data_IF_392602005743
#
_entry.id   IF_392602005743
#
_cell.length_a   1.000
_cell.length_b   1.000
_cell.length_c   1.000
_cell.angle_alpha   90.00
_cell.angle_beta   90.00
_cell.angle_gamma   90.00
#
_symmetry.space_group_name_H-M   'P 1'
#
loop_
_entity.id
_entity.type
_entity.pdbx_description
1 polymer ?
#
# COMPACT_ATOMS: atom_id res chain seq x y z
N UNK A 1 -14.71 0.48 15.31
CA UNK A 1 -14.51 0.24 14.20
C UNK A 1 -13.38 1.04 13.66
N UNK A 2 -11.86 0.31 13.91
CA UNK A 2 -10.94 1.29 13.54
C UNK A 2 -9.65 1.02 12.17
N UNK A 3 -9.87 2.18 11.63
CA UNK A 3 -9.27 2.30 9.78
C UNK A 3 -8.11 2.73 9.84
N UNK A 4 -7.38 2.67 8.83
CA UNK A 4 -6.68 3.65 8.25
C UNK A 4 -5.75 3.25 7.50
N UNK A 5 -5.53 4.18 6.16
CA UNK A 5 -5.19 4.14 4.68
C UNK A 5 -3.26 4.43 5.14
N UNK A 6 -2.62 2.89 4.76
CA UNK A 6 -1.20 2.83 5.04
C UNK A 6 -0.53 3.26 3.10
N UNK A 7 0.38 4.17 3.11
CA UNK A 7 0.61 4.23 1.58
C UNK A 7 2.36 4.15 1.68
N UNK A 8 2.83 3.36 1.48
CA UNK A 8 4.15 3.40 0.93
C UNK A 8 4.80 4.15 -0.08
N UNK A 9 6.16 5.25 0.07
CA UNK A 9 6.80 6.19 -0.74
C UNK A 9 8.04 6.44 -0.25
N UNK A 10 8.34 7.09 -1.00
CA UNK A 10 10.40 7.77 -1.23
C UNK A 10 9.94 9.33 -1.56
N UNK A 11 10.69 10.10 -0.69
CA UNK A 11 10.46 11.57 -0.79
C UNK A 11 10.26 12.17 -2.07
N UNK A 12 11.29 11.95 -3.18
CA UNK A 12 11.47 11.82 -4.49
C UNK A 12 10.06 11.85 -5.38
N UNK A 13 8.58 11.04 -4.95
CA UNK A 13 7.84 10.80 -5.24
C UNK A 13 6.74 11.53 -5.25
N UNK A 14 6.95 12.68 -4.85
CA UNK A 14 6.03 13.76 -4.23
C UNK A 14 4.77 14.18 -4.96
N UNK A 15 5.14 14.19 -6.36
CA UNK A 15 4.19 14.45 -7.06
C UNK A 15 2.96 13.22 -7.11
N UNK A 16 3.20 11.91 -7.39
CA UNK A 16 2.22 10.93 -7.35
C UNK A 16 1.49 10.88 -5.49
N UNK A 17 2.21 11.22 -4.85
CA UNK A 17 1.88 11.17 -3.20
C UNK A 17 0.82 12.44 -2.89
N UNK A 18 1.33 13.49 -3.75
CA UNK A 18 0.35 14.65 -3.11
C UNK A 18 -0.86 14.51 -4.25
N UNK A 19 -0.61 13.80 -5.51
CA UNK A 19 -1.91 14.09 -6.09
C UNK A 19 -2.87 12.16 -5.65
N UNK A 20 -2.63 11.72 -4.79
CA UNK A 20 -3.09 10.50 -4.07
C UNK A 20 -3.67 10.75 -2.52
N UNK A 21 -2.93 11.74 -1.96
CA UNK A 21 -3.18 12.36 -1.25
C UNK A 21 -4.13 13.20 -0.97
N UNK A 22 -4.34 14.24 -2.32
CA UNK A 22 -5.41 14.99 -2.85
C UNK A 22 -6.73 14.16 -2.64
N UNK A 23 -6.78 13.36 -3.59
CA UNK A 23 -7.82 12.30 -4.36
C UNK A 23 -8.14 11.85 -2.58
N UNK A 24 -7.60 11.54 -1.63
CA UNK A 24 -8.78 10.56 -0.49
C UNK A 24 -10.02 11.54 -0.02
N UNK A 25 -10.80 10.79 0.70
CA UNK A 25 -11.82 10.96 1.06
C UNK A 25 -11.47 11.86 1.88
N UNK A 26 -11.96 12.56 2.80
CA UNK A 26 -12.56 14.35 3.53
C UNK A 26 -12.20 13.08 4.68
N UNK A 27 -12.86 12.23 5.01
CA UNK A 27 -12.75 11.16 6.05
C UNK A 27 -11.58 10.20 6.95
N UNK A 28 -10.51 10.50 5.59
CA UNK A 28 -9.44 9.97 5.56
C UNK A 28 -8.12 10.50 5.84
N UNK A 29 -8.64 12.17 5.30
CA UNK A 29 -7.01 12.73 5.48
C UNK A 29 -6.99 12.84 7.24
N UNK A 30 -7.71 12.14 7.83
CA UNK A 30 -7.04 12.16 9.69
C UNK A 30 -6.88 10.72 9.95
N UNK A 31 -6.39 9.95 9.02
CA UNK A 31 -6.44 8.62 9.16
C UNK A 31 -5.37 7.65 8.31
N UNK A 32 -4.16 8.17 7.57
CA UNK A 32 -3.41 8.09 6.96
C UNK A 32 -2.33 8.10 7.67
N UNK A 33 -1.23 6.93 6.80
CA UNK A 33 0.22 6.78 7.39
C UNK A 33 0.85 6.90 6.58
N UNK A 34 1.71 7.26 6.16
CA UNK A 34 2.89 7.26 4.77
C UNK A 34 4.09 6.78 5.72
N UNK A 35 4.46 5.59 4.80
CA UNK A 35 5.76 5.23 5.30
C UNK A 35 6.65 5.46 4.19
N UNK A 36 7.66 6.10 4.47
CA UNK A 36 8.97 7.02 3.66
C UNK A 36 9.78 5.31 4.12
N UNK A 37 10.52 5.46 2.85
CA UNK A 37 11.86 4.34 2.93
C UNK A 37 12.75 5.21 2.38
N UNK A 38 13.81 4.71 2.49
CA UNK A 38 15.25 5.14 2.08
C UNK A 38 15.77 6.55 2.73
N UNK A 39 15.09 6.76 3.93
CA UNK A 39 15.46 7.40 5.00
C UNK A 39 16.79 7.57 5.79
N UNK A 40 17.63 8.47 5.86
CA UNK A 40 18.44 8.56 6.61
C UNK A 40 18.17 8.99 8.13
N UNK A 41 18.50 7.61 8.83
CA UNK A 41 18.02 7.68 10.42
C UNK A 41 18.71 8.68 11.04
N UNK A 42 19.63 9.23 10.85
CA UNK A 42 20.49 10.63 11.62
C UNK A 42 19.69 11.71 11.48
N UNK A 43 18.92 11.64 10.43
CA UNK A 43 18.35 13.36 10.43
C UNK A 43 16.77 13.14 10.92
N UNK A 44 16.60 11.86 11.75
CA UNK A 44 15.14 12.15 12.38
C UNK A 44 15.81 11.73 13.83
N UNK A 45 14.73 12.41 14.64
CA UNK A 45 15.00 12.15 16.24
C UNK A 45 14.00 10.74 16.12
N UNK A 46 13.33 10.44 15.83
CA UNK A 46 12.37 9.61 16.20
C UNK A 46 11.74 8.82 14.52
N UNK A 47 11.49 7.70 14.63
CA UNK A 47 11.56 6.94 13.35
C UNK A 47 9.81 6.57 13.11
N UNK A 48 8.95 7.11 13.79
CA UNK A 48 7.65 7.83 13.95
C UNK A 48 7.44 8.92 14.05
N UNK A 49 6.38 9.69 13.30
CA UNK A 49 5.75 10.91 14.04
C UNK A 49 4.47 11.10 14.22
N UNK A 50 3.77 12.06 14.83
CA UNK A 50 1.87 11.87 15.01
C UNK A 50 1.72 12.90 14.71
N UNK A 51 0.96 13.88 13.85
CA UNK A 51 0.06 14.91 13.68
C UNK A 51 -0.83 15.43 14.07
N UNK A 52 -0.82 16.79 14.16
CA UNK A 52 -2.29 17.11 15.32
C UNK A 52 -3.60 17.40 14.21
N UNK A 53 -3.72 16.77 13.00
CA UNK A 53 -4.33 16.30 12.45
C UNK A 53 -4.70 14.68 12.09
N UNK A 54 -4.36 14.34 12.96
CA UNK A 54 -4.22 12.49 13.48
C UNK A 54 -3.47 11.98 12.28
N UNK A 55 -2.97 12.29 11.06
CA UNK A 55 -1.94 11.61 10.45
C UNK A 55 -0.53 11.31 11.21
N UNK A 56 -0.09 10.57 10.30
CA UNK A 56 1.12 9.17 11.24
C UNK A 56 2.04 9.38 9.61
N UNK A 57 3.22 9.62 10.35
CA UNK A 57 4.10 9.41 9.35
C UNK A 57 5.17 8.28 9.62
N UNK A 58 5.82 7.21 9.50
CA UNK A 58 7.36 5.94 9.67
C UNK A 58 8.11 6.32 8.60
N UNK A 59 9.48 6.23 9.45
CA UNK A 59 10.87 6.44 8.21
C UNK A 59 11.27 5.14 8.04
N UNK A 60 11.46 4.71 7.33
CA UNK A 60 12.77 3.38 7.46
C UNK A 60 13.78 3.66 6.86
N UNK A 61 14.88 3.22 7.03
CA UNK A 61 16.41 3.15 6.55
C UNK A 61 16.42 2.28 4.93
N UNK A 62 15.75 1.17 4.98
CA UNK A 62 15.65 0.28 4.34
C UNK A 62 14.40 0.54 2.68
N UNK A 63 14.68 0.39 1.83
CA UNK A 63 14.08 0.59 0.21
C UNK A 63 13.64 -1.12 -0.40
N UNK A 64 12.61 -1.16 0.45
CA UNK A 64 12.01 -2.31 0.03
C UNK A 64 10.93 -2.78 -0.96
N UNK A 65 10.53 -1.16 -1.96
CA UNK A 65 10.01 -1.17 -2.61
C UNK A 65 8.22 -1.08 -2.70
N UNK A 66 7.52 -2.00 -3.45
CA UNK A 66 6.04 -1.81 -2.54
C UNK A 66 5.86 -2.21 -1.53
N UNK A 67 7.19 -3.35 -0.48
CA UNK A 67 6.49 -3.69 0.65
C UNK A 67 6.54 -2.74 2.01
N UNK A 68 7.09 -1.40 2.09
CA UNK A 68 7.30 -0.88 3.21
C UNK A 68 6.15 -0.55 3.91
N UNK A 69 4.60 -0.76 3.56
CA UNK A 69 4.05 -0.61 4.76
C UNK A 69 3.96 -1.95 5.63
N UNK A 70 3.97 -3.26 5.30
CA UNK A 70 4.45 -4.27 6.30
C UNK A 70 5.38 -3.75 7.48
N UNK A 71 6.37 -3.54 7.53
CA UNK A 71 7.50 -2.89 8.47
C UNK A 71 6.81 -2.05 9.06
N UNK A 72 6.57 -0.78 8.31
CA UNK A 72 6.47 0.59 8.61
C UNK A 72 5.10 0.41 10.18
N UNK A 73 3.91 -0.38 9.62
CA UNK A 73 2.89 -0.36 10.37
C UNK A 73 2.58 -1.34 10.89
N UNK A 74 3.70 -2.11 11.30
CA UNK A 74 4.02 -2.90 12.54
C UNK A 74 4.89 -2.17 13.01
N UNK A 75 5.25 -1.08 13.10
CA UNK A 75 6.34 -0.49 13.76
C UNK A 75 5.18 0.44 14.65
N UNK A 76 3.87 0.73 14.07
CA UNK A 76 2.88 1.57 14.76
C UNK A 76 2.05 0.80 15.82
N UNK A 77 1.98 -0.59 15.70
CA UNK A 77 1.74 -1.73 16.27
C UNK A 77 2.30 -2.11 17.53
N UNK A 78 3.48 -2.05 17.16
CA UNK A 78 4.67 -2.30 18.42
C UNK A 78 4.70 -1.79 19.50
N UNK A 79 4.72 0.01 18.89
CA UNK A 79 4.61 0.95 19.59
C UNK A 79 3.30 1.73 20.36
N UNK A 80 1.88 0.84 19.88
CA UNK A 80 0.74 0.53 20.48
C UNK A 80 0.07 2.25 19.97
N UNK A 81 0.70 2.89 19.25
CA UNK A 81 0.02 3.86 18.46
C UNK A 81 -0.92 3.89 17.54
N UNK A 82 -1.55 2.67 17.00
CA UNK A 82 -2.52 2.65 16.63
C UNK A 82 -3.39 1.29 17.34
N UNK A 83 -4.62 0.92 17.37
CA UNK A 83 -5.20 0.07 18.12
C UNK A 83 -5.44 -1.34 17.52
N UNK A 84 -5.13 -2.66 18.14
CA UNK A 84 -4.93 -3.77 17.51
C UNK A 84 -5.81 -4.21 16.81
N UNK A 85 -7.44 -4.22 16.36
CA UNK A 85 -8.31 -4.14 15.77
C UNK A 85 -8.87 -4.00 14.67
N UNK A 86 -7.47 -2.58 14.60
CA UNK A 86 -7.88 -2.04 13.01
C UNK A 86 -7.58 -2.96 11.72
N UNK A 87 -8.51 -1.93 11.05
CA UNK A 87 -8.60 -2.69 9.29
C UNK A 87 -7.60 -1.50 8.86
N UNK A 88 -5.85 -1.88 7.88
CA UNK A 88 -5.21 -1.29 7.69
C UNK A 88 -5.69 -1.39 5.60
N UNK A 89 -5.97 -0.56 5.06
CA UNK A 89 -5.50 -0.11 3.65
C UNK A 89 -4.12 0.01 2.99
N UNK A 90 -3.93 -1.41 2.39
CA UNK A 90 -2.48 -1.17 1.81
C UNK A 90 -2.60 -0.51 0.49
N UNK A 91 -1.87 0.83 0.59
CA UNK A 91 -1.44 1.37 -1.33
C UNK A 91 -0.24 1.79 -1.36
N UNK A 92 0.05 2.24 -2.47
CA UNK A 92 1.45 2.75 -2.97
C UNK A 92 1.09 4.24 -3.20
N UNK A 93 2.09 5.21 -3.38
CA UNK A 93 1.75 6.30 -3.65
C UNK A 93 1.21 6.93 -5.59
N UNK A 94 1.33 5.89 -6.26
CA UNK A 94 1.04 5.35 -7.78
C UNK A 94 -0.54 5.00 -7.68
N UNK A 95 -1.21 5.24 -7.08
CA UNK A 95 -2.82 5.13 -6.95
C UNK A 95 -3.61 6.74 -6.71
N UNK A 96 -4.91 6.45 -6.82
CA UNK A 96 -5.45 7.64 -6.90
C UNK A 96 -6.80 7.42 -6.75
N UNK A 97 -7.89 7.62 -5.83
CA UNK A 97 -9.65 7.66 -5.63
C UNK A 97 -10.16 7.79 -6.66
N UNK A 98 -10.93 7.41 -7.11
CA UNK A 98 -12.06 8.48 -8.03
C UNK A 98 -12.93 9.05 -7.63
N UNK A 99 -13.22 9.00 -6.51
CA UNK A 99 -14.68 9.86 -5.84
C UNK A 99 -14.71 9.50 -4.53
N UNK A 100 -16.01 10.30 -4.05
CA UNK A 100 -15.91 9.64 -2.47
C UNK A 100 -16.78 8.49 -2.62
N UNK A 101 -17.23 7.80 -3.31
CA UNK A 101 -18.03 6.58 -3.21
C UNK A 101 -17.14 5.36 -2.45
N UNK A 102 -15.55 5.48 -2.59
CA UNK A 102 -14.25 4.81 -2.13
C UNK A 102 -14.54 4.59 -0.76
N UNK A 103 -15.37 5.28 0.01
CA UNK A 103 -15.30 5.55 1.64
C UNK A 103 -16.34 3.91 1.70
N UNK A 104 -17.55 4.50 1.22
CA UNK A 104 -18.61 4.00 1.63
C UNK A 104 -18.59 2.17 0.83
N UNK A 105 -17.60 2.21 -0.51
CA UNK A 105 -16.96 0.36 -0.76
C UNK A 105 -16.43 -0.25 0.31
N UNK A 106 -15.41 0.49 0.82
CA UNK A 106 -14.31 -0.02 1.48
C UNK A 106 -14.75 -0.04 3.45
N UNK A 107 -15.76 0.45 3.67
CA UNK A 107 -16.52 0.18 4.69
C UNK A 107 -17.61 -0.68 4.30
N UNK A 108 -18.36 -1.20 3.09
CA UNK A 108 -19.08 -2.03 3.25
C UNK A 108 -18.05 -3.53 2.79
N UNK A 109 -17.04 -3.72 2.47
CA UNK A 109 -15.84 -4.71 2.67
C UNK A 109 -15.54 -4.77 4.00
N UNK A 110 -15.21 -3.98 4.87
CA UNK A 110 -14.76 -4.26 5.89
C UNK A 110 -16.16 -4.71 6.94
N UNK A 111 -17.14 -4.63 7.07
CA UNK A 111 -18.24 -4.65 7.68
C UNK A 111 -18.77 -6.38 7.36
N UNK A 112 -18.25 -6.73 5.71
CA UNK A 112 -18.64 -7.80 5.73
C UNK A 112 -17.62 -8.97 5.94
N UNK A 113 -16.30 -8.44 5.96
CA UNK A 113 -15.51 -9.54 6.50
C UNK A 113 -14.87 -9.37 8.45
N UNK A 114 -15.32 -7.93 9.13
CA UNK A 114 -15.00 -7.90 10.28
C UNK A 114 -15.43 -9.25 11.46
N UNK A 115 -16.27 -9.60 11.08
CA UNK A 115 -16.52 -10.99 11.68
C UNK A 115 -16.16 -12.35 11.30
N UNK A 116 -14.89 -12.04 10.16
CA UNK A 116 -14.48 -13.46 9.83
C UNK A 116 -12.69 -13.33 10.41
N UNK A 117 -12.30 -15.09 9.97
CA UNK A 117 -11.29 -15.06 10.23
C UNK A 117 -10.15 -14.37 9.65
N UNK A 118 -10.54 -13.32 8.16
CA UNK A 118 -9.35 -12.96 7.77
C UNK A 118 -8.58 -12.23 7.93
N UNK A 119 -7.29 -12.38 7.47
CA UNK A 119 -6.40 -11.77 8.03
C UNK A 119 -5.93 -10.48 7.03
N UNK A 120 -5.89 -11.49 5.76
CA UNK A 120 -5.61 -10.54 4.42
C UNK A 120 -6.67 -10.39 3.33
N UNK A 121 -7.36 -9.13 2.92
CA UNK A 121 -8.17 -9.25 2.09
C UNK A 121 -7.67 -8.51 0.77
N UNK A 122 -7.53 -9.00 0.03
CA UNK A 122 -6.61 -9.02 -1.39
C UNK A 122 -8.02 -8.32 -1.90
N UNK A 123 -7.85 -6.82 -2.50
CA UNK A 123 -9.22 -6.33 -3.40
C UNK A 123 -9.43 -6.23 -4.67
N UNK A 124 -8.97 -7.72 -5.18
CA UNK A 124 -9.09 -8.23 -6.48
C UNK A 124 -9.40 -9.54 -6.38
N UNK A 125 -9.76 -10.20 -7.67
CA UNK A 125 -10.19 -11.98 -7.64
C UNK A 125 -8.97 -12.47 -8.12
N UNK A 126 -7.62 -11.65 -8.16
CA UNK A 126 -6.17 -12.27 -8.35
C UNK A 126 -5.19 -11.87 -7.46
N UNK A 127 -5.43 -10.88 -6.68
CA UNK A 127 -4.57 -9.98 -5.80
C UNK A 127 -3.87 -9.44 -6.78
N UNK A 128 -3.79 -9.25 -7.90
CA UNK A 128 -2.90 -7.99 -8.53
C UNK A 128 -2.87 -6.81 -8.03
N UNK A 129 -1.40 -6.97 -7.94
CA UNK A 129 -0.78 -5.81 -6.73
C UNK A 129 -0.55 -6.02 -5.74
N UNK A 130 0.04 -5.55 -4.94
CA UNK A 130 0.41 -5.55 -3.41
C UNK A 130 -1.00 -4.21 -2.45
N UNK A 131 -2.00 -4.57 -2.97
CA UNK A 131 -3.18 -3.58 -2.72
C UNK A 131 -4.25 -4.53 -1.90
N UNK A 132 -4.59 -4.19 -0.30
CA UNK A 132 -5.03 -5.30 0.01
C UNK A 132 -6.17 -4.37 1.47
N UNK A 133 -7.10 -4.69 2.29
CA UNK A 133 -7.53 -4.44 3.62
C UNK A 133 -6.93 -5.88 4.33
N UNK A 134 -5.78 -5.45 5.17
CA UNK A 134 -5.34 -6.07 6.83
C UNK A 134 -4.71 -6.28 7.80
N UNK A 135 -5.28 -7.06 8.42
CA UNK A 135 -5.56 -6.85 9.63
C UNK A 135 -3.74 -7.38 10.21
N UNK A 136 -3.95 -6.85 11.52
CA UNK A 136 -2.36 -6.92 12.65
C UNK A 136 -1.76 -7.90 12.35
N UNK A 137 -2.01 -9.47 12.62
CA UNK A 137 -1.38 -10.57 12.48
C UNK A 137 -1.11 -10.67 10.90
N UNK A 138 -1.68 -10.39 9.85
CA UNK A 138 -1.47 -10.29 8.53
C UNK A 138 -0.26 -9.49 8.11
N UNK A 139 0.00 -8.01 8.83
CA UNK A 139 1.07 -6.94 8.96
C UNK A 139 2.17 -8.03 9.68
N UNK A 140 2.00 -8.25 11.12
CA UNK A 140 3.33 -9.02 11.72
C UNK A 140 3.86 -10.31 11.09
N UNK A 141 3.49 -10.91 10.00
CA UNK A 141 4.00 -11.93 9.47
C UNK A 141 4.72 -11.29 8.35
N UNK A 142 4.21 -10.06 7.65
CA UNK A 142 5.15 -9.76 6.56
C UNK A 142 6.31 -9.13 7.08
N UNK A 143 6.21 -8.29 8.45
CA UNK A 143 7.35 -7.48 9.49
C UNK A 143 8.13 -8.45 8.99
N UNK A 144 8.04 -9.67 10.09
CA UNK A 144 9.06 -10.88 10.35
C UNK A 144 9.64 -11.60 9.17
N UNK A 145 9.27 -10.96 7.35
CA UNK A 145 10.37 -11.57 6.48
C UNK A 145 10.72 -10.19 5.84
N UNK A 146 10.38 -8.83 6.28
CA UNK A 146 10.96 -8.10 5.28
C UNK A 146 11.59 -6.80 5.77
N UNK A 147 11.45 -7.21 7.33
CA UNK A 147 12.07 -6.43 8.58
C UNK A 147 13.74 -5.93 8.33
N UNK A 148 14.40 -6.94 7.99
CA UNK A 148 15.41 -7.01 7.62
C UNK A 148 16.38 -6.99 6.25
N UNK A 149 15.47 -6.91 5.32
CA UNK A 149 16.10 -6.52 3.53
C UNK A 149 16.34 -5.31 3.42
N UNK A 150 17.53 -4.91 3.17
CA UNK A 150 17.72 -3.51 3.27
C UNK A 150 17.42 -2.71 1.72
N UNK A 151 17.62 -3.70 0.95
CA UNK A 151 16.68 -2.98 -0.49
C UNK A 151 16.28 -4.62 -1.44
N UNK A 152 15.20 -3.60 -2.32
CA UNK A 152 14.75 -4.49 -3.33
C UNK A 152 14.66 -3.78 -4.09
N UNK A 153 14.73 -4.87 -5.83
CA UNK A 153 14.33 -4.11 -6.95
C UNK A 153 12.65 -3.95 -7.19
N UNK A 154 12.86 -3.18 -8.39
CA UNK A 154 11.10 -3.03 -8.55
C UNK A 154 10.89 -4.63 -9.26
N UNK A 155 12.16 -4.64 -10.23
CA UNK A 155 11.54 -6.27 -10.77
C UNK A 155 11.67 -7.67 -10.01
N UNK A 156 12.45 -7.38 -8.46
CA UNK A 156 12.33 -8.76 -7.38
C UNK A 156 10.67 -8.27 -7.00
N UNK A 157 10.67 -7.33 -7.05
CA UNK A 157 8.62 -6.98 -6.41
C UNK A 157 7.37 -7.48 -7.44
N UNK A 158 7.82 -7.16 -8.43
CA UNK A 158 7.22 -7.65 -10.23
C UNK A 158 7.43 -9.09 -9.67
N UNK A 159 8.71 -9.75 -9.71
CA UNK A 159 8.35 -11.32 -9.26
C UNK A 159 7.93 -12.35 -8.73
N UNK A 160 7.64 -11.69 -7.34
CA UNK A 160 6.72 -12.06 -6.23
C UNK A 160 5.35 -11.88 -6.15
N UNK A 161 5.28 -10.65 -6.86
CA UNK A 161 3.49 -10.78 -7.14
C UNK A 161 2.97 -11.30 -8.56
N UNK A 162 3.62 -11.72 -9.19
CA UNK A 162 3.40 -12.88 -9.98
C UNK A 162 3.65 -14.10 -10.05
N UNK A 163 4.66 -14.51 -9.07
CA UNK A 163 4.73 -15.96 -9.07
C UNK A 163 4.30 -17.03 -8.00
N UNK A 164 3.55 -15.91 -7.08
CA UNK A 164 2.89 -16.61 -5.82
C UNK A 164 3.16 -17.62 -4.75
N UNK A 165 4.25 -18.47 -5.04
CA UNK A 165 4.57 -19.27 -4.28
C UNK A 165 6.19 -19.40 -4.14
N UNK A 166 6.95 -17.93 -4.18
CA UNK A 166 7.76 -17.32 -3.92
C UNK A 166 7.93 -16.92 -2.42
N UNK A 167 8.48 -17.28 -1.26
CA UNK A 167 8.84 -17.27 0.13
C UNK A 167 8.17 -15.82 0.36
N UNK A 168 8.75 -14.60 0.11
CA UNK A 168 8.55 -13.39 0.16
C UNK A 168 7.33 -12.83 -0.38
N UNK A 169 6.24 -13.22 -1.47
CA UNK A 169 5.15 -13.09 -1.78
C UNK A 169 3.96 -13.12 -0.92
N UNK A 170 3.47 -12.12 -0.36
CA UNK A 170 2.32 -11.53 0.28
C UNK A 170 1.39 -13.01 0.46
N UNK A 171 1.32 -13.27 -0.81
CA UNK A 171 -0.30 -14.25 -1.46
C UNK A 171 0.28 -15.56 -0.64
N UNK A 172 1.59 -16.57 -0.53
CA UNK A 172 2.24 -17.27 -0.27
C UNK A 172 1.86 -17.28 1.63
N UNK A 173 1.87 -16.52 2.36
CA UNK A 173 1.41 -16.15 3.02
C UNK A 173 1.18 -17.47 4.14
N UNK A 174 1.07 -18.21 5.30
CA UNK A 174 0.30 -19.02 5.96
C UNK A 174 -0.49 -18.45 7.16
N UNK A 175 -1.31 -17.18 6.77
CA UNK A 175 -2.54 -16.80 7.47
C UNK A 175 -3.62 -16.68 6.23
N UNK A 176 -4.59 -16.36 7.04
CA UNK A 176 -6.07 -16.33 6.12
C UNK A 176 -6.17 -15.42 5.47
N UNK A 177 -6.32 -15.58 3.71
CA UNK A 177 -6.46 -15.04 2.75
C UNK A 177 -7.81 -14.82 2.23
N UNK A 178 -8.53 -13.88 1.81
CA UNK A 178 -9.63 -13.95 1.11
C UNK A 178 -9.74 -12.85 -0.11
N UNK A 179 -10.40 -13.03 -1.03
CA UNK A 179 -10.27 -12.07 -2.38
C UNK A 179 -11.34 -11.64 -2.68
N UNK A 180 -11.80 -10.26 -3.47
CA UNK A 180 -12.94 -9.75 -3.42
C UNK A 180 -12.91 -10.50 -5.20
N UNK A 181 -14.10 -10.93 -5.19
CA UNK A 181 -14.24 -11.70 -6.75
C UNK A 181 -14.61 -10.12 -7.46
N UNK A 182 -13.57 -9.85 -7.94
CA UNK A 182 -14.11 -8.51 -8.86
C UNK A 182 -12.54 -8.47 -9.55
N UNK A 183 -12.33 -8.61 -10.95
CA UNK A 183 -11.55 -8.62 -11.52
C UNK A 183 -10.84 -6.71 -11.91
N UNK A 184 -9.95 -6.35 -11.67
CA UNK A 184 -9.18 -5.06 -11.78
C UNK A 184 -9.36 -4.86 -13.58
N UNK A 185 -10.16 -3.35 -13.53
CA UNK A 185 -10.35 -2.94 -15.13
C UNK A 185 -9.26 -2.23 -15.93
N UNK A 186 -8.91 -2.67 -17.33
CA UNK A 186 -7.73 -1.68 -17.99
C UNK A 186 -8.33 -0.73 -18.04
N UNK A 187 -7.80 0.08 -17.99
CA UNK A 187 -8.42 1.56 -18.39
C UNK A 187 -7.60 2.35 -19.95
N UNK A 188 -6.68 1.81 -20.11
CA UNK A 188 -5.37 1.92 -21.01
C UNK A 188 -4.24 2.61 -20.64
N UNK A 189 -3.71 3.34 -21.46
CA UNK A 189 -2.09 4.09 -21.23
C UNK A 189 -2.78 5.63 -21.25
N UNK A 190 -2.06 6.78 -20.37
CA UNK A 190 -2.27 7.74 -20.38
C UNK A 190 -1.15 8.52 -19.32
N UNK A 191 -1.04 9.88 -19.64
CA UNK A 191 -0.14 10.99 -19.53
C UNK A 191 -0.98 11.16 -17.60
N UNK A 192 -0.12 11.09 -16.73
CA UNK A 192 -0.72 10.98 -15.29
C UNK A 192 0.17 12.02 -14.23
N UNK A 193 1.88 11.73 -14.32
CA UNK A 193 2.15 12.75 -13.53
C UNK A 193 2.46 13.87 -14.25
N UNK A 194 3.19 13.38 -15.60
CA UNK A 194 3.98 14.33 -16.43
C UNK A 194 3.52 13.85 -18.35
N UNK A 195 3.85 15.03 -19.31
CA UNK A 195 3.54 14.70 -20.53
C UNK A 195 4.63 13.84 -20.95
N UNK A 196 5.24 13.19 -20.26
CA UNK A 196 6.29 12.53 -20.82
C UNK A 196 6.00 10.81 -20.94
N UNK A 197 5.79 10.07 -20.09
CA UNK A 197 5.83 9.04 -18.94
C UNK A 197 4.59 8.58 -19.64
N UNK A 198 3.69 7.65 -19.87
CA UNK A 198 2.53 7.28 -20.18
C UNK A 198 2.71 5.89 -19.02
N UNK A 199 1.10 5.90 -18.19
CA UNK A 199 1.33 5.11 -17.34
C UNK A 199 0.02 4.08 -17.91
N UNK A 200 0.09 2.54 -17.52
CA UNK A 200 -0.72 1.74 -17.54
C UNK A 200 -1.86 1.98 -16.15
N UNK A 201 -3.25 2.47 -16.44
CA UNK A 201 -3.91 2.54 -15.89
C UNK A 201 -5.22 1.29 -15.46
N UNK A 202 -4.96 0.78 -14.22
CA UNK A 202 -6.04 -0.37 -13.36
C UNK A 202 -6.67 0.12 -12.80
N UNK A 203 -7.91 0.33 -12.85
CA UNK A 203 -9.07 0.37 -11.42
C UNK A 203 -9.55 -0.61 -10.85
N UNK A 204 -9.47 -0.59 -9.65
CA UNK A 204 -9.92 -1.46 -8.75
C UNK A 204 -11.38 -0.94 -7.83
N UNK A 205 -12.03 -1.59 -8.91
CA UNK A 205 -13.87 -1.55 -8.99
C UNK A 205 -14.15 -2.07 -7.49
N UNK A 206 -13.67 -2.79 -6.90
CA UNK A 206 -13.47 -2.98 -5.34
C UNK A 206 -13.83 -1.82 -4.26
N UNK A 207 -13.18 -1.26 -4.89
CA UNK A 207 -12.96 0.07 -3.88
C UNK A 207 -12.71 1.48 -4.43
N UNK A 208 -13.22 1.53 -5.97
CA UNK A 208 -13.39 2.25 -7.23
C UNK A 208 -11.83 3.47 -6.85
N UNK A 209 -11.20 3.01 -6.89
CA UNK A 209 -9.32 3.34 -7.10
C UNK A 209 -8.58 3.17 -7.92
N UNK A 210 -7.90 4.09 -8.92
CA UNK A 210 -7.35 3.72 -9.81
C UNK A 210 -5.34 3.49 -9.69
N UNK A 211 -5.02 2.31 -10.12
CA UNK A 211 -3.77 1.85 -10.10
C UNK A 211 -2.44 2.57 -11.04
N UNK A 212 -1.39 3.34 -11.14
CA UNK A 212 -0.55 3.18 -11.94
C UNK A 212 0.60 3.02 -11.79
N UNK A 213 0.92 2.31 -12.97
CA UNK A 213 2.16 1.41 -13.14
C UNK A 213 2.81 1.63 -14.56
N UNK A 214 4.28 1.04 -14.59
CA UNK A 214 4.62 1.20 -16.08
C UNK A 214 4.94 -0.29 -16.39
N UNK A 215 4.40 -0.73 -17.21
CA UNK A 215 5.12 -1.84 -17.44
C UNK A 215 6.25 -2.57 -17.63
N UNK A 216 7.28 -3.15 -17.26
CA UNK A 216 8.44 -3.01 -17.64
C UNK A 216 8.77 -4.41 -17.97
N UNK A 217 9.87 -4.74 -18.48
CA UNK A 217 10.68 -6.42 -18.74
C UNK A 217 12.13 -5.89 -18.21
N UNK A 218 12.84 -4.62 -18.13
CA UNK A 218 13.87 -4.70 -17.58
C UNK A 218 13.91 -3.50 -16.41
N UNK A 219 14.06 -3.75 -15.84
CA UNK A 219 14.90 -1.95 -14.74
C UNK A 219 15.07 -0.99 -15.36
N UNK A 220 15.65 -1.04 -15.87
CA UNK A 220 16.50 0.32 -17.16
C UNK A 220 14.86 0.94 -17.79
N UNK A 221 14.06 -0.05 -17.79
CA UNK A 221 12.88 0.68 -18.64
C UNK A 221 11.86 1.37 -18.05
N UNK A 222 12.38 1.05 -16.34
CA UNK A 222 11.47 1.62 -15.32
C UNK A 222 11.83 3.15 -15.28
N UNK A 223 11.06 4.32 -15.85
CA UNK A 223 10.92 5.68 -15.45
C UNK A 223 11.68 6.02 -13.59
N UNK A 224 12.71 7.43 -13.89
CA UNK A 224 13.18 7.65 -12.39
C UNK A 224 12.17 8.63 -11.27
N UNK A 225 11.38 8.82 -12.12
CA UNK A 225 9.96 9.37 -11.30
C UNK A 225 8.63 8.16 -11.53
N UNK A 226 7.81 8.08 -10.72
CA UNK A 226 6.85 7.37 -10.20
C UNK A 226 5.89 7.26 -11.40
#
# INVERSE_FOLDING_TARGET
MNFFVSITTIKKYKVALDMLLDSLPPDWKNKYILVYQDENMETHEENTKIFEDGHMEVYLPNNISDYGNWVGVNVLFEKKLIPADSWILFIHDTCKFVNHECSGLTQGLINNYDDSQTDILWLCDTGQCNICLIRKTGVEYGNKLYKDIKYMTKMETIKYEHQHRETLSPKSFPVNHSYVRIAPVFLGKRFVYNNQNQRCVLLYKSINMEKYYCHTVQESDHPFAP
#
